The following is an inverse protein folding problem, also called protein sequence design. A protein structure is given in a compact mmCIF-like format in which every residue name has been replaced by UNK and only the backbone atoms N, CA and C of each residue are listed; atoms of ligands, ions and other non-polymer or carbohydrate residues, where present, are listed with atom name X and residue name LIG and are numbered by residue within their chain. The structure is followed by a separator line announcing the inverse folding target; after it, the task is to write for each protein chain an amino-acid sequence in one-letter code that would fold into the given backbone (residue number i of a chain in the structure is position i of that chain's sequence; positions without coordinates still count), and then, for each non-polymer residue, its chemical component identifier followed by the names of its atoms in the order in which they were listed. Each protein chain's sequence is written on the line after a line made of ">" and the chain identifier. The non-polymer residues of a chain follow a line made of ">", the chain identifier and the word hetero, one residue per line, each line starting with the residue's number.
data_IF_759227341228
#
_entry.id   IF_759227341228
#
_cell.length_a   1.000
_cell.length_b   1.000
_cell.length_c   1.000
_cell.angle_alpha   90.00
_cell.angle_beta   90.00
_cell.angle_gamma   90.00
#
_symmetry.space_group_name_H-M   'P 1'
#
loop_
_entity.id
_entity.type
_entity.pdbx_description
1 polymer ?
#
# COMPACT_ATOMS: atom_id res chain seq x y z
N UNK A 1 23.57 -61.98 49.43
CA UNK A 1 23.24 -61.14 49.41
C UNK A 1 23.19 -60.02 48.14
N UNK A 2 22.28 -59.31 48.01
CA UNK A 2 22.58 -58.47 46.60
C UNK A 2 23.85 -58.02 45.82
N UNK A 3 23.66 -58.35 44.03
CA UNK A 3 22.81 -57.70 43.08
C UNK A 3 23.61 -56.92 42.68
N UNK A 4 24.38 -56.69 41.81
CA UNK A 4 24.16 -55.40 40.62
C UNK A 4 25.36 -53.95 40.61
N UNK A 5 26.21 -53.56 40.11
CA UNK A 5 26.29 -52.98 38.43
C UNK A 5 26.24 -51.64 38.57
N UNK A 6 27.02 -51.51 37.72
CA UNK A 6 26.77 -49.86 37.45
C UNK A 6 27.47 -48.87 38.30
N UNK A 7 28.44 -48.31 38.14
CA UNK A 7 29.27 -47.16 38.20
C UNK A 7 28.76 -46.18 36.66
N UNK A 8 27.62 -45.76 36.85
CA UNK A 8 27.00 -44.67 35.75
C UNK A 8 27.55 -43.29 36.53
N UNK A 9 27.95 -42.90 35.82
CA UNK A 9 28.74 -41.50 36.25
C UNK A 9 27.54 -40.28 36.05
N UNK A 10 27.12 -39.89 37.00
CA UNK A 10 25.87 -38.71 37.04
C UNK A 10 26.20 -37.77 35.86
N UNK A 11 25.29 -38.04 34.54
CA UNK A 11 25.44 -36.68 33.89
C UNK A 11 23.98 -35.87 34.44
N UNK A 12 24.31 -34.72 34.54
CA UNK A 12 23.49 -33.52 34.70
C UNK A 12 22.24 -33.37 33.88
N UNK A 13 21.16 -33.81 34.48
CA UNK A 13 20.04 -33.10 33.72
C UNK A 13 20.30 -32.00 33.19
N UNK A 14 20.25 -32.03 31.49
CA UNK A 14 19.91 -31.23 30.47
C UNK A 14 19.29 -30.37 30.77
N UNK A 15 19.08 -29.03 31.37
CA UNK A 15 18.27 -27.86 31.54
C UNK A 15 17.94 -27.44 30.31
N UNK A 16 16.56 -27.75 29.24
CA UNK A 16 16.19 -27.26 28.28
C UNK A 16 15.84 -25.78 28.85
N UNK A 17 16.96 -24.79 27.57
CA UNK A 17 16.77 -23.45 27.56
C UNK A 17 16.36 -23.12 26.40
N UNK A 18 15.08 -24.07 25.92
CA UNK A 18 14.18 -23.24 24.71
C UNK A 18 13.32 -22.66 25.47
N UNK A 19 12.90 -22.54 26.60
CA UNK A 19 11.94 -21.46 26.84
C UNK A 19 12.51 -19.66 26.32
N UNK A 20 13.62 -19.59 26.37
CA UNK A 20 13.87 -18.24 26.50
C UNK A 20 13.82 -17.46 24.79
N UNK A 21 14.10 -18.50 23.73
CA UNK A 21 14.54 -18.32 22.47
C UNK A 21 12.85 -18.24 21.76
N UNK A 22 12.03 -19.16 22.71
CA UNK A 22 11.01 -18.86 22.10
C UNK A 22 9.76 -17.65 23.15
N UNK A 23 10.26 -17.24 24.14
CA UNK A 23 9.68 -16.12 24.69
C UNK A 23 10.26 -14.80 24.07
N UNK A 24 11.79 -14.60 23.36
CA UNK A 24 12.09 -13.29 22.47
C UNK A 24 11.81 -13.41 21.61
N UNK A 25 11.34 -14.48 20.41
CA UNK A 25 10.78 -14.93 19.32
C UNK A 25 9.10 -14.45 19.71
N UNK A 26 8.24 -14.37 20.82
CA UNK A 26 6.87 -13.89 20.86
C UNK A 26 7.51 -12.65 20.83
N UNK A 27 7.90 -12.56 22.27
CA UNK A 27 8.21 -11.13 22.39
C UNK A 27 8.31 -9.93 20.87
N UNK A 28 8.92 -9.98 20.07
CA UNK A 28 9.32 -9.76 18.92
C UNK A 28 8.20 -9.37 17.89
N UNK A 29 7.33 -11.06 18.01
CA UNK A 29 6.04 -10.61 17.02
C UNK A 29 5.26 -9.94 17.71
N UNK A 30 5.09 -9.75 19.31
CA UNK A 30 4.72 -8.57 20.12
C UNK A 30 4.94 -6.73 19.31
N UNK A 31 6.11 -7.17 19.38
CA UNK A 31 7.19 -5.61 19.45
C UNK A 31 7.13 -5.25 17.82
N UNK A 32 6.43 -6.38 16.82
CA UNK A 32 6.63 -5.95 15.56
C UNK A 32 5.82 -4.85 15.27
N UNK A 33 6.18 -3.80 14.40
CA UNK A 33 5.26 -2.90 13.99
C UNK A 33 4.05 -3.67 13.26
N UNK A 34 2.66 -3.59 13.31
CA UNK A 34 1.67 -4.37 12.74
C UNK A 34 2.10 -3.31 11.07
N UNK A 35 2.45 -4.83 9.69
CA UNK A 35 2.52 -4.40 8.61
C UNK A 35 0.91 -3.54 8.41
N UNK A 36 0.52 -2.82 9.14
CA UNK A 36 -0.31 -1.69 8.10
C UNK A 36 0.33 -1.16 7.15
N UNK A 37 -0.44 -1.13 5.62
CA UNK A 37 0.21 -0.53 5.44
C UNK A 37 0.97 1.01 5.44
N UNK A 38 1.78 1.70 5.40
CA UNK A 38 2.18 2.80 5.80
C UNK A 38 1.71 3.59 4.95
N UNK A 39 0.86 4.62 5.76
CA UNK A 39 0.58 5.98 4.85
C UNK A 39 1.50 6.80 4.95
N UNK A 40 1.24 7.39 4.01
CA UNK A 40 2.44 8.22 2.65
C UNK A 40 2.68 9.30 4.11
N UNK A 41 3.78 9.70 4.88
CA UNK A 41 4.30 11.02 5.56
C UNK A 41 3.57 12.08 5.12
N UNK A 42 3.37 12.35 4.03
CA UNK A 42 2.50 13.84 3.12
C UNK A 42 0.93 13.53 3.16
N UNK A 43 0.70 12.57 3.51
CA UNK A 43 -0.74 12.05 3.27
C UNK A 43 -1.44 11.93 4.61
N UNK A 44 -2.65 11.94 5.00
CA UNK A 44 -3.22 11.68 6.12
C UNK A 44 -3.90 10.79 5.70
N UNK A 45 -4.30 9.45 6.33
CA UNK A 45 -5.25 8.45 6.14
C UNK A 45 -6.09 8.12 7.21
N UNK A 46 -7.11 7.85 7.13
CA UNK A 46 -8.52 7.83 7.98
C UNK A 46 -9.86 6.76 7.29
N UNK A 47 -9.55 5.35 8.29
CA UNK A 47 -11.28 4.93 7.40
C UNK A 47 -11.60 4.29 6.11
N UNK A 48 -9.91 4.25 5.13
CA UNK A 48 -9.78 4.15 3.50
C UNK A 48 -10.27 5.18 2.72
N UNK A 49 -9.81 6.09 3.50
CA UNK A 49 -9.60 7.53 2.77
C UNK A 49 -8.78 7.98 2.78
N UNK A 50 -7.17 8.28 1.69
CA UNK A 50 -6.16 8.96 1.62
C UNK A 50 -6.26 10.33 0.93
N UNK A 51 -5.64 11.63 1.94
CA UNK A 51 -5.95 12.64 1.84
C UNK A 51 -4.56 12.92 1.66
N UNK A 52 -4.17 13.50 0.15
CA UNK A 52 -2.69 13.69 0.11
C UNK A 52 -2.91 15.29 -0.82
N UNK A 53 -3.94 16.34 -0.71
CA UNK A 53 -3.77 17.55 -0.96
C UNK A 53 -2.94 18.51 -0.93
N UNK A 54 -3.34 19.29 -1.86
CA UNK A 54 -2.26 20.87 -1.45
C UNK A 54 -0.79 20.22 -1.39
N UNK A 55 -0.08 19.41 -0.86
CA UNK A 55 1.29 18.79 -0.97
C UNK A 55 2.25 19.19 -2.26
N UNK A 56 1.91 19.93 -2.86
CA UNK A 56 2.90 20.59 -4.21
C UNK A 56 3.38 18.93 -5.04
N UNK A 57 2.85 17.66 -4.85
CA UNK A 57 3.27 16.56 -4.78
C UNK A 57 3.24 16.65 -6.98
N UNK A 58 4.30 16.26 -7.31
CA UNK A 58 4.70 15.95 -8.61
C UNK A 58 4.05 14.55 -9.29
N UNK A 59 4.14 13.77 -8.57
CA UNK A 59 4.15 12.00 -8.55
C UNK A 59 2.88 11.37 -7.91
N UNK A 60 2.11 10.66 -7.89
CA UNK A 60 1.47 10.14 -6.65
C UNK A 60 2.65 9.18 -5.95
N UNK A 61 2.37 9.34 -4.91
CA UNK A 61 3.31 8.52 -3.93
C UNK A 61 2.97 6.93 -3.94
N UNK A 62 3.98 6.29 -3.82
CA UNK A 62 4.04 4.64 -3.92
C UNK A 62 3.16 3.80 -2.98
N UNK A 63 3.76 4.21 -1.74
CA UNK A 63 2.85 3.76 -0.60
C UNK A 63 2.11 3.94 -0.20
N UNK A 64 0.67 3.74 -0.85
CA UNK A 64 -0.52 4.51 -0.66
C UNK A 64 -1.23 2.60 -0.01
N UNK A 65 -2.34 2.91 0.81
CA UNK A 65 -2.65 1.92 1.76
C UNK A 65 -3.38 0.82 0.39
N UNK A 66 -3.46 -0.38 0.66
CA UNK A 66 -4.24 -1.25 -0.31
C UNK A 66 -5.73 -1.28 0.13
N UNK A 67 -6.08 -1.00 1.02
CA UNK A 67 -7.47 -0.78 1.72
C UNK A 67 -8.16 0.43 1.24
N UNK A 68 -7.50 1.15 0.69
CA UNK A 68 -7.93 2.63 0.35
C UNK A 68 -9.20 2.39 -0.60
N UNK A 69 -10.56 3.49 -0.51
CA UNK A 69 -11.60 3.20 -0.80
C UNK A 69 -11.99 4.55 -1.73
N UNK A 70 -11.15 5.68 -1.42
CA UNK A 70 -10.78 6.71 -1.39
C UNK A 70 -9.50 7.38 -1.63
N UNK A 71 -9.35 8.04 -2.67
CA UNK A 71 -7.55 8.81 -2.83
C UNK A 71 -7.88 10.24 -3.19
N UNK A 72 -7.52 11.35 -2.28
CA UNK A 72 -7.48 12.73 -2.69
C UNK A 72 -6.29 13.30 -2.60
N UNK A 73 -6.30 13.66 -4.69
CA UNK A 73 -4.62 14.20 -4.92
C UNK A 73 -4.94 15.58 -5.29
N UNK A 74 -5.68 16.09 -4.71
CA UNK A 74 -6.31 17.44 -5.30
C UNK A 74 -5.47 18.43 -4.88
N UNK A 75 -5.27 19.21 -6.08
CA UNK A 75 -4.53 20.69 -5.99
C UNK A 75 -2.83 20.60 -5.85
N UNK A 76 -2.60 19.29 -6.43
CA UNK A 76 -1.37 19.31 -6.60
C UNK A 76 -0.30 19.26 -8.15
N UNK A 77 0.95 19.23 -8.40
CA UNK A 77 1.79 19.10 -9.47
C UNK A 77 1.61 18.04 -10.32
N UNK A 78 0.80 17.20 -10.20
CA UNK A 78 0.88 15.84 -10.59
C UNK A 78 0.76 15.98 -12.14
N UNK A 79 2.07 15.35 -13.36
CA UNK A 79 2.14 15.75 -14.37
C UNK A 79 1.88 14.81 -15.36
N UNK A 80 1.96 13.34 -14.57
CA UNK A 80 1.80 12.02 -15.33
C UNK A 80 1.25 11.03 -13.90
N UNK A 81 0.62 10.37 -14.42
CA UNK A 81 0.14 9.23 -13.99
C UNK A 81 0.74 7.85 -14.99
N UNK A 82 1.76 6.92 -14.09
CA UNK A 82 2.75 5.90 -14.73
C UNK A 82 2.17 4.60 -14.56
N UNK A 83 2.48 3.79 -15.51
CA UNK A 83 1.92 2.07 -15.64
C UNK A 83 1.93 1.81 -13.89
N UNK A 84 0.43 1.23 -13.88
CA UNK A 84 0.06 0.16 -12.51
C UNK A 84 0.44 1.69 -11.02
N UNK A 85 -0.10 2.70 -11.11
CA UNK A 85 -0.43 3.56 -10.36
C UNK A 85 -0.96 3.58 -8.92
N UNK A 86 -2.04 2.48 -9.69
CA UNK A 86 -3.08 2.09 -8.39
C UNK A 86 -3.24 0.33 -8.67
N UNK A 87 -2.18 -0.13 -8.73
CA UNK A 87 -2.22 -1.45 -9.22
C UNK A 87 -2.86 -2.38 -8.21
N UNK A 88 -2.47 -1.27 -6.95
CA UNK A 88 -2.47 -2.46 -5.58
C UNK A 88 -4.08 -2.11 -5.12
N UNK A 89 -4.68 -1.07 -5.30
CA UNK A 89 -5.91 -0.38 -4.68
C UNK A 89 -7.39 -0.95 -5.58
N UNK A 90 -7.38 -2.49 -5.52
CA UNK A 90 -8.77 -2.51 -6.72
C UNK A 90 -9.81 -2.62 -5.64
N UNK A 91 -10.05 -2.03 -4.62
CA UNK A 91 -10.86 -1.87 -4.05
C UNK A 91 -11.39 -0.09 -4.33
N UNK A 92 -10.44 0.42 -4.69
CA UNK A 92 -10.83 2.16 -4.66
C UNK A 92 -11.96 2.22 -5.61
N UNK A 93 -12.82 2.84 -4.95
CA UNK A 93 -14.26 3.57 -5.48
C UNK A 93 -14.04 5.13 -5.98
N UNK A 94 -13.60 5.87 -5.29
CA UNK A 94 -13.47 7.34 -5.68
C UNK A 94 -11.50 7.40 -5.80
N UNK A 95 -11.37 8.41 -6.78
CA UNK A 95 -10.38 8.88 -7.25
C UNK A 95 -10.46 10.28 -7.77
N UNK A 96 -9.75 11.25 -7.06
CA UNK A 96 -9.78 12.67 -7.13
C UNK A 96 -8.40 13.38 -7.70
N UNK A 97 -8.18 13.81 -8.79
CA UNK A 97 -7.07 14.64 -9.25
C UNK A 97 -7.14 15.66 -9.15
N UNK A 98 -8.46 16.88 -9.17
CA UNK A 98 -8.60 17.89 -9.79
C UNK A 98 -7.52 19.06 -9.41
N UNK A 99 -7.61 20.27 -9.98
CA UNK A 99 -6.33 21.04 -9.96
C UNK A 99 -5.12 20.32 -10.35
N UNK A 100 -4.95 19.80 -10.79
CA UNK A 100 -3.56 19.05 -11.24
C UNK A 100 -2.57 19.26 -12.33
N UNK A 101 -1.81 19.30 -12.91
CA UNK A 101 -1.17 19.78 -13.99
C UNK A 101 -0.29 18.41 -15.06
N UNK A 102 -1.57 17.22 -14.91
CA UNK A 102 -2.04 16.45 -16.02
C UNK A 102 -2.14 16.13 -17.66
N UNK A 103 -0.53 15.94 -18.17
CA UNK A 103 -0.09 16.27 -19.18
C UNK A 103 0.05 14.78 -20.03
N UNK A 104 0.04 13.47 -19.23
CA UNK A 104 -0.15 12.35 -19.86
C UNK A 104 -0.97 11.28 -18.67
N UNK A 105 -1.50 10.13 -19.55
CA UNK A 105 -1.62 9.29 -18.85
C UNK A 105 -1.25 7.74 -18.88
N UNK A 106 -0.55 7.24 -18.62
CA UNK A 106 -0.45 5.55 -19.02
C UNK A 106 -1.43 5.01 -19.58
N UNK A 107 -1.77 4.19 -20.46
CA UNK A 107 -3.00 2.99 -20.93
C UNK A 107 -3.33 2.00 -19.41
N UNK A 108 -2.15 1.50 -18.89
CA UNK A 108 -2.30 0.58 -17.59
C UNK A 108 -2.26 1.50 -16.21
N UNK A 109 -2.19 3.14 -16.09
CA UNK A 109 -2.48 3.34 -14.64
C UNK A 109 -3.42 3.19 -14.32
N UNK A 110 -4.40 2.82 -14.42
CA UNK A 110 -5.88 2.93 -13.90
C UNK A 110 -5.96 1.30 -14.00
N UNK A 111 -5.03 0.35 -14.39
CA UNK A 111 -5.22 -1.20 -14.35
C UNK A 111 -5.77 -1.75 -12.90
N UNK A 112 -6.57 -2.57 -12.78
CA UNK A 112 -6.76 -2.96 -11.72
C UNK A 112 -7.70 -2.54 -10.36
N UNK A 113 -8.42 -0.93 -11.16
CA UNK A 113 -9.09 -0.55 -10.52
C UNK A 113 -10.73 -0.71 -10.28
N UNK A 114 -10.90 -2.16 -10.17
CA UNK A 114 -12.50 -2.91 -10.76
C UNK A 114 -13.65 -2.25 -10.05
N UNK A 115 -13.25 -1.70 -8.93
CA UNK A 115 -14.67 -1.04 -7.92
C UNK A 115 -14.58 0.43 -8.32
N UNK A 116 -13.96 1.37 -9.17
CA UNK A 116 -14.09 2.30 -9.11
C UNK A 116 -15.69 3.19 -9.44
N UNK A 117 -16.26 3.84 -8.78
CA UNK A 117 -16.98 4.50 -9.48
C UNK A 117 -17.23 6.14 -9.43
N UNK A 118 -16.04 6.38 -9.04
CA UNK A 118 -15.46 8.06 -9.53
C UNK A 118 -14.25 8.62 -9.96
N UNK A 119 -14.15 9.15 -10.94
CA UNK A 119 -12.82 9.53 -11.61
C UNK A 119 -12.92 10.74 -11.37
N UNK A 120 -12.48 11.97 -10.74
CA UNK A 120 -12.49 13.29 -11.05
C UNK A 120 -10.70 13.90 -11.67
N UNK A 121 -11.03 14.04 -12.88
CA UNK A 121 -9.93 15.01 -13.28
C UNK A 121 -10.29 16.22 -14.24
N UNK A 122 -11.09 17.20 -13.31
CA UNK A 122 -11.74 18.14 -13.80
C UNK A 122 -10.33 19.45 -13.41
N UNK A 123 -10.19 20.31 -14.13
CA UNK A 123 -9.25 21.46 -14.20
C UNK A 123 -7.86 20.93 -14.28
N UNK A 124 -7.41 19.42 -15.45
CA UNK A 124 -6.27 19.32 -15.73
C UNK A 124 -5.72 20.41 -16.81
N UNK A 125 -4.37 20.92 -16.22
CA UNK A 125 -3.85 22.49 -17.07
C UNK A 125 -3.43 21.81 -18.98
N UNK A 126 -4.09 21.22 -19.09
CA UNK A 126 -4.27 20.97 -20.73
C UNK A 126 -4.33 21.92 -21.22
N UNK A 127 -3.83 22.71 -22.08
CA UNK A 127 -3.49 23.71 -22.76
C UNK A 127 -3.91 22.60 -24.07
N UNK A 128 -5.66 22.55 -24.65
CA UNK A 128 -5.98 22.25 -26.18
C UNK A 128 -4.86 21.74 -27.08
N UNK A 129 -4.26 20.50 -26.94
CA UNK A 129 -4.06 19.74 -28.11
C UNK A 129 -4.96 18.39 -27.80
N UNK A 130 -6.19 17.61 -29.02
CA UNK A 130 -6.85 16.89 -29.31
C UNK A 130 -6.35 15.56 -27.94
N UNK A 131 -7.11 15.64 -27.21
CA UNK A 131 -7.21 14.06 -26.40
C UNK A 131 -7.00 13.04 -27.11
N UNK A 132 -5.81 12.69 -27.76
CA UNK A 132 -5.45 11.42 -28.08
C UNK A 132 -6.30 10.34 -27.55
N UNK A 133 -7.44 9.70 -28.22
CA UNK A 133 -8.33 8.62 -27.87
C UNK A 133 -7.59 7.73 -27.39
N UNK A 134 -8.02 7.94 -25.54
CA UNK A 134 -7.49 6.74 -24.62
C UNK A 134 -7.34 5.01 -25.27
N UNK A 135 -6.63 4.70 -25.81
CA UNK A 135 -6.69 3.45 -26.18
C UNK A 135 -6.36 2.37 -25.04
N UNK A 136 -7.97 2.50 -24.11
CA UNK A 136 -8.23 1.80 -23.01
C UNK A 136 -9.29 0.56 -24.08
N UNK A 137 -8.52 -0.48 -24.25
CA UNK A 137 -9.37 -1.82 -24.64
C UNK A 137 -10.69 -2.08 -23.25
N UNK A 138 -11.43 -1.80 -23.86
CA UNK A 138 -12.73 -2.16 -23.13
C UNK A 138 -12.63 -1.90 -22.08
N UNK A 139 -12.96 -1.17 -20.90
CA UNK A 139 -14.46 -0.96 -20.19
C UNK A 139 -14.08 0.66 -19.34
N UNK A 140 -14.16 1.76 -20.55
CA UNK A 140 -14.49 2.89 -19.55
C UNK A 140 -15.70 3.29 -20.05
N UNK A 141 -16.77 3.42 -18.66
CA UNK A 141 -17.86 3.33 -18.50
C UNK A 141 -18.59 3.08 -17.15
N UNK A 142 -18.66 3.88 -16.28
CA UNK A 142 -19.88 3.38 -15.34
C UNK A 142 -21.16 3.38 -15.64
#
# INVERSE_FOLDING_TARGET
>A
MAWWSRNQQCLPPARHTWPLALVIFTAILLWAPRLSSACPDVCSCSSGEVNCMEHKLRFVPDNLPANATSILLDYNHITALRNRTFVAQNGLRHLSLHSNLLVSIHCQALAGLSELQELDLKFIGIYKRRPSPLPCHRSLIV
#
